data_IF_903611837223
#
_entry.id   IF_903611837223
#
_cell.length_a   1.000
_cell.length_b   1.000
_cell.length_c   1.000
_cell.angle_alpha   90.00
_cell.angle_beta   90.00
_cell.angle_gamma   90.00
#
_symmetry.space_group_name_H-M   'P 1'
#
loop_
_entity.id
_entity.type
_entity.pdbx_description
1 polymer ?
#
# COMPACT_ATOMS: atom_id res chain seq x y z
N UNK A 1 6.62 -17.18 -26.26
CA UNK A 1 6.50 -15.57 -25.65
C UNK A 1 7.75 -15.05 -25.44
N UNK A 2 8.04 -13.60 -25.81
CA UNK A 2 9.11 -13.42 -25.66
C UNK A 2 9.17 -12.29 -23.98
N UNK A 3 10.29 -12.23 -23.40
CA UNK A 3 10.18 -11.49 -22.22
C UNK A 3 9.86 -10.03 -22.33
N UNK A 4 8.99 -9.92 -21.85
CA UNK A 4 8.59 -7.68 -21.80
C UNK A 4 9.71 -7.34 -21.36
N UNK A 5 9.73 -6.29 -21.69
CA UNK A 5 10.80 -5.46 -21.45
C UNK A 5 11.16 -4.05 -21.11
N UNK A 6 10.23 -3.43 -21.90
CA UNK A 6 9.62 -2.13 -21.30
C UNK A 6 8.33 -1.79 -21.62
N UNK A 7 7.16 -1.24 -21.07
CA UNK A 7 6.32 -1.42 -20.79
C UNK A 7 6.06 0.61 -20.82
N UNK A 8 5.01 1.52 -21.37
CA UNK A 8 5.02 2.79 -22.08
C UNK A 8 3.63 3.12 -22.86
N UNK A 9 3.39 4.46 -21.80
CA UNK A 9 2.01 5.02 -22.66
C UNK A 9 2.32 6.04 -23.67
N UNK A 10 1.79 6.60 -24.74
CA UNK A 10 1.91 7.65 -25.04
C UNK A 10 0.38 8.13 -25.69
N UNK A 11 0.42 9.54 -25.81
CA UNK A 11 -1.17 9.87 -27.06
C UNK A 11 -1.02 9.26 -28.49
N UNK A 12 0.28 9.81 -29.51
CA UNK A 12 0.54 8.91 -29.94
C UNK A 12 1.75 8.17 -30.22
N UNK A 13 1.23 6.86 -30.00
CA UNK A 13 2.38 5.48 -30.14
C UNK A 13 3.01 5.98 -31.38
N UNK A 14 3.36 6.43 -32.77
CA UNK A 14 3.87 5.97 -33.69
C UNK A 14 5.65 7.38 -33.75
N UNK A 15 4.89 8.60 -32.68
CA UNK A 15 5.59 9.33 -32.84
C UNK A 15 6.90 9.20 -31.26
N UNK A 16 6.07 8.42 -30.44
CA UNK A 16 6.72 7.70 -29.22
C UNK A 16 7.98 6.75 -29.86
N UNK A 17 7.24 5.78 -30.30
CA UNK A 17 8.47 4.95 -30.84
C UNK A 17 9.18 5.19 -31.61
N UNK A 18 9.20 6.26 -32.41
CA UNK A 18 10.01 6.68 -33.51
C UNK A 18 11.13 7.70 -32.56
N UNK A 19 10.78 7.65 -31.63
CA UNK A 19 11.92 9.18 -30.87
C UNK A 19 12.88 8.15 -30.03
N UNK A 20 12.18 6.61 -29.87
CA UNK A 20 13.39 5.62 -29.28
C UNK A 20 14.39 5.24 -30.29
N UNK A 21 14.45 5.49 -31.61
CA UNK A 21 15.46 5.13 -32.67
C UNK A 21 15.93 6.33 -32.89
N UNK A 22 15.27 7.59 -33.02
CA UNK A 22 15.80 8.76 -33.49
C UNK A 22 16.43 9.81 -33.16
N UNK A 23 16.24 9.98 -31.65
CA UNK A 23 16.50 11.05 -30.44
C UNK A 23 16.84 10.68 -28.92
N UNK A 24 16.89 9.53 -29.23
CA UNK A 24 17.67 8.93 -27.52
C UNK A 24 18.56 8.41 -27.74
N UNK A 25 19.51 9.32 -26.95
CA UNK A 25 20.83 8.93 -26.33
C UNK A 25 21.00 8.36 -25.15
N UNK A 26 20.09 8.40 -24.37
CA UNK A 26 20.18 6.84 -23.30
C UNK A 26 20.63 5.97 -23.27
N UNK A 27 21.64 5.70 -22.92
CA UNK A 27 22.37 4.36 -22.85
C UNK A 27 21.41 3.10 -22.83
N UNK A 28 20.56 3.30 -21.32
CA UNK A 28 19.32 2.45 -21.34
C UNK A 28 18.13 2.15 -22.34
N UNK A 29 18.36 2.99 -23.43
CA UNK A 29 17.56 2.60 -24.37
C UNK A 29 18.17 2.20 -25.21
N UNK A 30 19.77 2.49 -25.54
CA UNK A 30 20.72 1.81 -26.95
C UNK A 30 20.54 0.37 -26.66
N UNK A 31 20.61 -0.01 -25.17
CA UNK A 31 20.80 -1.29 -24.69
C UNK A 31 19.34 -2.06 -24.91
N UNK A 32 18.02 -1.54 -24.78
CA UNK A 32 16.56 -1.90 -24.95
C UNK A 32 16.95 -2.13 -26.24
N UNK A 33 16.90 -1.44 -27.11
CA UNK A 33 16.62 -1.87 -29.00
C UNK A 33 17.49 -2.72 -29.25
N UNK A 34 18.93 -2.71 -28.86
CA UNK A 34 19.59 -3.82 -29.09
C UNK A 34 18.70 -5.60 -29.32
N UNK A 35 17.91 -5.55 -27.79
CA UNK A 35 17.67 -6.66 -27.17
C UNK A 35 16.12 -6.68 -28.22
N UNK A 36 15.86 -5.70 -28.81
CA UNK A 36 14.25 -5.53 -29.03
C UNK A 36 13.53 -6.22 -30.32
N UNK A 37 13.30 -7.44 -30.29
CA UNK A 37 12.46 -8.34 -31.02
C UNK A 37 11.32 -7.49 -31.75
N UNK A 38 10.38 -7.07 -30.82
CA UNK A 38 8.84 -7.05 -31.25
C UNK A 38 8.12 -6.12 -30.46
N UNK A 39 7.33 -4.53 -30.61
CA UNK A 39 6.50 -4.07 -30.05
C UNK A 39 5.35 -4.64 -30.23
N UNK A 40 4.71 -4.77 -29.25
CA UNK A 40 2.92 -4.86 -28.91
C UNK A 40 2.15 -4.10 -28.33
N UNK A 41 1.31 -3.13 -28.54
CA UNK A 41 0.05 -2.40 -28.34
C UNK A 41 -1.28 -2.46 -28.33
N UNK A 42 -1.63 -1.62 -27.53
CA UNK A 42 -2.79 -1.44 -26.83
C UNK A 42 -3.83 -0.11 -27.39
N UNK A 43 -4.97 -0.16 -27.61
CA UNK A 43 -5.52 1.27 -28.42
C UNK A 43 -5.99 1.67 -26.61
N UNK A 44 -6.45 2.59 -25.89
CA UNK A 44 -7.46 2.82 -24.91
C UNK A 44 -7.94 4.09 -25.32
N UNK A 45 -9.21 4.22 -24.70
CA UNK A 45 -10.13 5.25 -25.12
C UNK A 45 -9.75 7.01 -24.76
N UNK A 46 -9.08 6.46 -23.21
CA UNK A 46 -8.68 7.73 -22.35
C UNK A 46 -7.65 7.61 -21.69
N UNK A 47 -6.54 8.67 -21.37
CA UNK A 47 -5.37 8.65 -21.39
C UNK A 47 -5.32 8.36 -19.99
N UNK A 48 -6.98 8.13 -18.88
CA UNK A 48 -6.54 7.57 -17.86
C UNK A 48 -6.36 6.14 -17.30
N UNK A 49 -7.15 5.60 -18.55
CA UNK A 49 -7.26 4.21 -18.97
C UNK A 49 -6.10 3.48 -19.24
N UNK A 50 -5.31 4.13 -20.11
CA UNK A 50 -3.65 3.37 -20.88
C UNK A 50 -3.09 4.19 -19.57
N UNK A 51 -2.98 4.98 -18.76
CA UNK A 51 -2.32 5.09 -17.14
C UNK A 51 -2.43 4.29 -16.67
N UNK A 52 -3.52 3.31 -16.21
CA UNK A 52 -4.26 2.69 -15.59
C UNK A 52 -3.59 0.84 -15.91
N UNK A 53 -3.88 0.97 -17.35
CA UNK A 53 -3.11 -0.24 -17.97
C UNK A 53 -1.69 -0.35 -17.97
N UNK A 54 -0.76 0.78 -18.68
CA UNK A 54 0.45 0.48 -18.47
C UNK A 54 1.35 0.32 -16.66
N UNK A 55 0.19 1.07 -15.51
CA UNK A 55 0.77 0.08 -14.21
C UNK A 55 0.43 -1.01 -13.60
N UNK A 56 -0.63 -1.47 -14.46
CA UNK A 56 -1.21 -2.87 -14.13
C UNK A 56 -0.17 -4.17 -14.75
N UNK A 57 0.18 -3.66 -16.21
CA UNK A 57 1.34 -4.64 -16.73
C UNK A 57 2.44 -4.35 -16.31
N UNK A 58 2.91 -2.86 -15.75
CA UNK A 58 4.27 -3.23 -15.30
C UNK A 58 4.40 -3.44 -14.10
N UNK A 59 3.42 -3.39 -13.09
CA UNK A 59 2.99 -4.62 -11.82
C UNK A 59 3.06 -6.20 -12.12
N UNK A 60 2.33 -6.60 -13.10
CA UNK A 60 2.58 -8.03 -13.46
C UNK A 60 3.61 -8.59 -14.51
N UNK A 61 4.45 -7.65 -15.25
CA UNK A 61 5.40 -7.96 -15.79
C UNK A 61 6.49 -7.61 -15.47
N UNK A 62 6.92 -6.81 -14.43
CA UNK A 62 8.18 -6.57 -13.93
C UNK A 62 8.94 -5.94 -14.88
N UNK A 63 9.36 -5.66 -15.80
CA UNK A 63 10.09 -4.95 -16.96
C UNK A 63 11.35 -4.56 -16.40
N UNK A 64 12.12 -4.60 -17.03
CA UNK A 64 13.68 -4.67 -16.36
C UNK A 64 14.16 -3.14 -16.48
N UNK A 65 13.47 -2.52 -17.95
CA UNK A 65 13.82 -1.12 -18.47
C UNK A 65 12.66 0.19 -17.62
N UNK A 66 11.61 -0.77 -16.75
CA UNK A 66 10.61 0.13 -15.93
C UNK A 66 11.50 0.32 -14.73
N UNK A 67 12.08 1.17 -14.89
CA UNK A 67 12.19 2.07 -13.01
C UNK A 67 12.05 2.43 -12.17
N UNK A 68 11.22 3.75 -12.88
CA UNK A 68 10.05 4.26 -11.74
C UNK A 68 8.82 3.70 -11.48
N UNK A 69 8.13 3.01 -12.58
CA UNK A 69 6.86 2.74 -12.34
C UNK A 69 6.43 1.41 -11.42
N UNK A 70 7.83 0.58 -11.04
CA UNK A 70 7.95 -0.76 -10.32
C UNK A 70 7.12 -0.79 -9.38
N UNK A 71 6.24 -1.53 -8.39
CA UNK A 71 6.09 -1.17 -7.34
C UNK A 71 7.01 -1.40 -6.28
N UNK A 72 7.27 -0.63 -5.58
CA UNK A 72 8.42 -0.69 -4.07
C UNK A 72 8.70 -2.23 -4.42
N UNK A 73 9.65 -2.47 -3.73
CA UNK A 73 10.14 -3.80 -3.31
C UNK A 73 9.95 -3.85 -2.08
N UNK A 74 9.90 -3.62 -1.35
CA UNK A 74 8.90 -3.37 0.17
C UNK A 74 7.86 -2.31 0.33
N UNK A 75 6.74 -2.86 0.26
CA UNK A 75 5.40 -1.75 0.44
C UNK A 75 5.66 -2.01 1.97
N UNK A 76 4.97 -1.22 2.45
CA UNK A 76 4.54 -1.08 4.12
C UNK A 76 2.85 -0.09 4.03
N UNK A 77 2.03 -1.01 5.19
CA UNK A 77 1.08 -1.20 5.24
C UNK A 77 0.50 -0.68 6.64
N UNK A 78 -0.47 -0.34 7.49
CA UNK A 78 -1.27 0.37 8.53
C UNK A 78 -1.99 -0.92 8.46
N UNK A 79 -2.13 -2.10 9.24
CA UNK A 79 -2.73 -2.70 9.24
C UNK A 79 -3.81 -3.24 10.84
N UNK A 80 -5.43 -3.36 10.70
CA UNK A 80 -6.22 -3.05 11.40
C UNK A 80 -6.03 -4.78 11.77
N UNK A 81 -6.06 -5.60 12.81
CA UNK A 81 -5.73 -6.71 13.33
C UNK A 81 -7.41 -7.35 12.93
N UNK A 82 -7.69 -8.81 13.37
CA UNK A 82 -8.62 -9.31 13.47
C UNK A 82 -8.81 -9.96 14.79
N UNK A 83 -7.85 -9.71 15.50
CA UNK A 83 -8.13 -10.62 17.08
C UNK A 83 -9.27 -9.78 17.88
N UNK A 84 -9.65 -10.65 19.22
CA UNK A 84 -10.54 -9.78 20.15
C UNK A 84 -10.82 -8.62 20.13
N UNK A 85 -9.71 -7.89 20.57
CA UNK A 85 -9.60 -6.57 20.63
C UNK A 85 -8.09 -5.94 19.61
N UNK A 86 -8.98 -5.83 18.53
CA UNK A 86 -8.25 -5.42 16.78
C UNK A 86 -7.46 -3.94 17.58
N UNK A 87 -6.11 -4.18 16.99
CA UNK A 87 -4.97 -2.66 16.94
C UNK A 87 -4.98 -2.72 15.49
N UNK A 88 -4.28 -1.73 15.46
CA UNK A 88 -3.63 -0.51 14.19
C UNK A 88 -2.07 -1.22 14.44
N UNK A 89 -1.43 -1.76 13.45
CA UNK A 89 -0.05 -2.01 13.56
C UNK A 89 0.48 -2.14 12.30
N UNK A 90 2.18 -1.75 12.12
CA UNK A 90 2.48 -1.81 10.49
C UNK A 90 3.07 -2.97 10.25
N UNK A 91 2.52 -3.57 9.03
CA UNK A 91 3.11 -4.46 8.45
C UNK A 91 3.96 -4.44 6.70
N UNK A 92 4.75 -5.10 6.43
CA UNK A 92 5.35 -5.03 5.38
C UNK A 92 4.85 -5.59 4.02
N UNK A 93 3.62 -6.30 4.63
CA UNK A 93 3.20 -7.71 3.71
C UNK A 93 1.54 -7.42 3.72
N UNK A 94 0.77 -7.60 2.95
CA UNK A 94 -0.60 -7.95 3.24
C UNK A 94 -0.62 -9.42 4.20
N UNK A 95 -1.33 -9.32 5.16
CA UNK A 95 -1.33 -10.40 6.57
C UNK A 95 -3.09 -10.99 5.91
N UNK A 96 -3.36 -11.94 5.63
CA UNK A 96 -4.37 -12.65 5.58
C UNK A 96 -5.30 -12.71 7.00
N UNK A 97 -6.29 -12.15 6.56
CA UNK A 97 -7.17 -12.43 7.69
C UNK A 97 -7.33 -11.34 8.59
N UNK A 98 -6.46 -10.37 8.42
CA UNK A 98 -6.41 -8.44 8.60
C UNK A 98 -7.97 -8.42 8.35
N UNK A 99 -8.31 -7.62 8.90
CA UNK A 99 -9.58 -6.78 8.43
C UNK A 99 -9.24 -5.69 7.23
N UNK A 100 -8.17 -5.11 7.96
CA UNK A 100 -8.28 -4.44 6.47
C UNK A 100 -6.46 -4.10 6.25
N UNK A 101 -6.19 -2.89 5.39
CA UNK A 101 -4.42 -2.65 4.92
C UNK A 101 -4.93 -1.34 4.74
N UNK A 102 -4.13 -0.15 5.58
CA UNK A 102 -3.93 0.88 4.51
C UNK A 102 -2.66 0.91 3.98
N UNK A 103 -2.74 1.48 2.42
CA UNK A 103 -0.92 1.55 1.68
C UNK A 103 -1.51 0.82 0.42
N UNK A 104 -0.22 0.69 -0.15
CA UNK A 104 0.81 0.42 -0.16
C UNK A 104 1.64 1.95 0.47
N UNK A 105 2.68 2.35 1.26
CA UNK A 105 3.19 2.97 1.33
C UNK A 105 4.28 2.72 0.74
N UNK A 106 5.18 4.19 0.15
CA UNK A 106 7.03 3.66 -0.14
C UNK A 106 7.57 3.91 0.82
N UNK A 107 7.40 4.03 2.26
CA UNK A 107 8.12 4.35 3.25
C UNK A 107 7.83 4.26 4.72
N UNK A 108 8.50 3.50 5.54
CA UNK A 108 7.90 3.14 6.95
C UNK A 108 7.79 4.31 7.31
N UNK A 109 8.41 5.34 7.69
CA UNK A 109 7.95 6.89 7.98
C UNK A 109 6.50 7.25 7.58
N UNK A 110 6.27 7.05 6.28
CA UNK A 110 4.97 7.83 6.02
C UNK A 110 3.82 6.53 6.62
N UNK A 111 4.01 5.14 6.55
CA UNK A 111 3.33 4.71 7.35
C UNK A 111 3.10 4.72 8.74
N UNK A 112 4.22 5.05 9.59
CA UNK A 112 4.21 5.77 10.86
C UNK A 112 2.87 7.07 11.29
N UNK A 113 3.84 7.76 10.24
CA UNK A 113 2.59 9.03 10.21
C UNK A 113 1.11 8.58 10.48
N UNK A 114 1.21 7.71 9.25
CA UNK A 114 -0.28 7.39 9.21
C UNK A 114 -1.01 6.96 10.59
N UNK A 115 -0.13 5.72 11.09
CA UNK A 115 -0.92 5.22 12.62
C UNK A 115 -0.87 5.62 13.45
N UNK A 116 0.58 6.92 13.44
CA UNK A 116 0.22 7.48 14.86
C UNK A 116 -1.24 9.09 14.77
N UNK A 117 -1.45 9.45 13.57
CA UNK A 117 -2.53 10.12 13.00
C UNK A 117 -4.15 9.47 13.56
N UNK A 118 -3.88 7.73 12.77
CA UNK A 118 -5.02 7.03 13.17
C UNK A 118 -5.43 6.46 14.41
N UNK A 119 -3.88 6.77 15.61
CA UNK A 119 -4.11 6.74 16.99
C UNK A 119 -4.48 7.82 17.73
N UNK A 120 -4.87 9.02 17.14
CA UNK A 120 -4.86 10.70 17.45
C UNK A 120 -6.62 10.45 16.93
N UNK A 121 -6.81 9.80 15.96
CA UNK A 121 -8.43 9.84 15.57
C UNK A 121 -8.95 9.20 16.67
N UNK A 122 -8.99 7.66 17.10
CA UNK A 122 -9.53 6.97 17.86
C UNK A 122 -8.79 6.23 19.05
N UNK A 123 -9.08 6.29 20.10
CA UNK A 123 -8.83 5.23 21.35
C UNK A 123 -8.43 3.70 20.82
N UNK A 124 -8.01 3.56 20.26
CA UNK A 124 -7.30 2.23 19.85
C UNK A 124 -6.46 1.69 19.84
N UNK A 125 -6.57 0.25 20.62
CA UNK A 125 -5.96 -0.48 21.24
C UNK A 125 -4.36 -0.13 20.61
N UNK A 126 -3.56 0.38 21.85
CA UNK A 126 -1.72 0.38 21.52
C UNK A 126 -1.01 -0.63 22.07
N UNK A 127 -1.53 -1.24 23.20
CA UNK A 127 -0.55 -2.33 24.12
C UNK A 127 -0.49 -3.70 23.08
N UNK A 128 0.53 -4.30 23.13
CA UNK A 128 0.34 -6.04 22.70
C UNK A 128 0.16 -6.70 23.55
N UNK A 129 0.48 -6.70 24.72
CA UNK A 129 0.13 -7.24 26.08
C UNK A 129 -1.57 -7.84 26.18
N UNK A 130 -1.79 -9.57 26.18
CA UNK A 130 -2.85 -9.96 25.70
C UNK A 130 -3.79 -9.50 27.22
N UNK A 131 -5.30 -9.84 26.83
CA UNK A 131 -6.40 -9.43 27.71
C UNK A 131 -6.47 -9.85 28.69
N UNK A 132 -6.12 -8.77 29.88
CA UNK A 132 -6.18 -9.65 31.77
C UNK A 132 -4.77 -10.47 31.94
N UNK A 133 -3.57 -10.06 31.05
CA UNK A 133 -2.34 -10.11 31.51
C UNK A 133 -1.83 -9.67 32.21
N UNK A 134 -2.07 -8.41 33.35
CA UNK A 134 -1.19 -7.06 33.80
C UNK A 134 -2.67 -7.48 35.09
N UNK A 135 -2.02 -7.11 36.01
CA UNK A 135 -2.42 -6.48 37.29
C UNK A 135 -2.69 -5.58 37.45
N UNK A 136 -3.05 -4.50 36.44
CA UNK A 136 -3.29 -3.15 35.90
C UNK A 136 -3.20 -2.68 35.02
N UNK A 137 -3.81 -1.29 34.12
CA UNK A 137 -3.95 -0.67 33.33
C UNK A 137 -2.06 -0.65 32.78
N UNK A 138 -2.04 -0.44 31.38
CA UNK A 138 -0.56 -0.14 30.50
C UNK A 138 -0.89 1.36 30.74
N UNK A 139 0.18 2.11 30.22
CA UNK A 139 0.29 3.26 30.16
C UNK A 139 -0.14 4.04 29.44
N UNK A 140 -0.44 3.45 28.11
CA UNK A 140 -1.50 4.31 27.06
C UNK A 140 -3.18 4.03 27.73
N UNK A 141 -3.33 3.23 28.47
CA UNK A 141 -4.57 3.05 29.24
C UNK A 141 -4.90 3.69 30.33
N UNK A 142 -3.43 4.62 31.33
CA UNK A 142 -3.66 5.51 32.28
C UNK A 142 -3.55 6.49 31.94
N UNK A 143 -2.63 7.11 31.28
CA UNK A 143 -2.91 8.20 30.14
C UNK A 143 -3.69 8.58 29.42
N UNK A 144 -5.15 7.98 29.18
CA UNK A 144 -6.44 7.94 28.33
C UNK A 144 -6.64 7.78 27.05
N UNK A 145 -5.17 7.41 26.33
CA UNK A 145 -4.65 7.55 25.07
C UNK A 145 -5.22 6.72 24.07
N UNK A 146 -5.58 5.10 24.48
CA UNK A 146 -6.17 4.13 24.22
C UNK A 146 -7.17 2.97 25.26
N UNK A 147 -7.86 2.57 24.63
CA UNK A 147 -8.59 1.45 25.19
C UNK A 147 -7.86 -0.05 25.19
N UNK A 148 -7.08 -0.48 26.29
CA UNK A 148 -6.68 -1.20 26.20
C UNK A 148 -7.13 -2.64 27.06
N UNK A 149 -7.24 -3.71 26.95
CA UNK A 149 -7.84 -5.02 27.61
C UNK A 149 -6.79 -5.41 28.76
N UNK A 150 -5.53 -5.01 28.15
CA UNK A 150 -4.14 -5.50 28.96
C UNK A 150 -4.88 -5.91 30.69
N UNK A 151 -5.26 -5.45 31.65
CA UNK A 151 -6.18 -5.40 32.70
C UNK A 151 -7.16 -6.45 32.99
N UNK A 152 -7.71 -6.44 32.13
CA UNK A 152 -9.14 -7.46 31.70
C UNK A 152 -10.68 -6.98 32.30
N UNK A 153 -10.71 -5.51 32.51
CA UNK A 153 -11.73 -4.92 32.80
C UNK A 153 -12.22 -4.44 31.73
N UNK A 154 -11.84 -4.14 30.14
CA UNK A 154 -12.53 -3.85 29.20
C UNK A 154 -13.09 -4.95 28.68
N UNK A 155 -14.23 -4.94 28.06
CA UNK A 155 -15.23 -5.53 27.55
C UNK A 155 -15.34 -5.58 26.27
N UNK A 156 -15.56 -6.43 25.05
CA UNK A 156 -15.81 -6.21 23.86
C UNK A 156 -16.66 -5.44 23.37
N UNK A 157 -18.20 -4.96 23.98
CA UNK A 157 -19.21 -4.29 23.83
C UNK A 157 -18.45 -2.82 24.32
N UNK A 158 -18.03 -2.97 25.10
CA UNK A 158 -17.50 -1.25 25.26
C UNK A 158 -16.26 -1.21 24.26
N UNK A 159 -15.68 -1.90 24.09
CA UNK A 159 -14.16 -1.45 22.78
C UNK A 159 -15.30 -1.62 21.63
N UNK A 160 -16.43 -2.29 20.85
CA UNK A 160 -17.12 -2.36 19.90
C UNK A 160 -17.09 -0.94 19.03
N UNK A 161 -17.41 -0.15 19.76
CA UNK A 161 -17.83 1.54 19.21
C UNK A 161 -16.33 1.89 18.31
N UNK A 162 -15.37 1.73 18.89
CA UNK A 162 -13.64 2.33 18.66
C UNK A 162 -13.80 1.36 17.38
N UNK A 163 -14.07 0.48 17.96
CA UNK A 163 -13.77 -0.65 16.05
C UNK A 163 -14.64 0.04 14.91
N UNK A 164 -15.54 0.09 14.84
CA UNK A 164 -17.23 0.90 14.23
C UNK A 164 -16.39 2.18 13.83
N UNK A 165 -15.96 3.28 14.63
CA UNK A 165 -15.75 4.35 14.36
C UNK A 165 -14.22 4.05 13.22
N UNK A 166 -13.35 3.54 13.61
CA UNK A 166 -12.13 3.01 12.74
C UNK A 166 -12.75 2.77 10.87
N UNK A 167 -13.55 1.96 11.40
CA UNK A 167 -14.13 1.20 10.04
C UNK A 167 -14.80 1.98 9.50
N UNK A 168 -15.73 2.78 9.76
CA UNK A 168 -16.58 4.15 9.21
C UNK A 168 -15.44 5.01 8.70
N UNK A 169 -14.42 5.11 9.38
CA UNK A 169 -13.63 6.74 8.94
C UNK A 169 -12.58 6.42 7.91
N UNK A 170 -13.03 4.96 7.52
CA UNK A 170 -11.91 4.27 6.38
C UNK A 170 -12.80 3.94 5.26
N UNK A 171 -14.01 3.36 5.56
CA UNK A 171 -15.24 3.38 4.31
C UNK A 171 -15.60 4.75 3.90
N UNK A 172 -15.51 5.14 3.93
CA UNK A 172 -15.84 7.11 3.34
C UNK A 172 -14.80 6.84 1.84
N UNK A 173 -15.69 6.70 1.09
CA UNK A 173 -15.66 6.97 -0.48
C UNK A 173 -15.68 8.38 -0.47
N UNK A 174 -14.76 9.24 -1.13
CA UNK A 174 -14.47 10.25 -0.71
C UNK A 174 -15.64 11.37 -2.29
#
# INVERSE_FOLDING_TARGET
RGEVFYIGKAKDLRSRVRSYFYGDTRRSIEQMLRELAAVDYRVCETELEAEVTELRLIAAHRPRHNRRSKPPKTAHYVRFTSERFPRLSLARTVVPGARFHLGPFRSMATARTVLEASWDAAPVRRCTHPPGSRPGPCSFAQMGTALCPCDGTLTESDYAPVVARVLHGIDRDP
#
